data_IF_891180697387
#
_entry.id   IF_891180697387
#
_cell.length_a   1.000
_cell.length_b   1.000
_cell.length_c   1.000
_cell.angle_alpha   90.00
_cell.angle_beta   90.00
_cell.angle_gamma   90.00
#
_symmetry.space_group_name_H-M   'P 1'
#
loop_
_entity.id
_entity.type
_entity.pdbx_description
1 polymer ?
#
# COMPACT_ATOMS: atom_id res chain seq x y z
N UNK A 1 35.17 59.03 13.83
CA UNK A 1 35.87 57.74 13.05
C UNK A 1 35.21 56.72 12.77
N UNK A 2 34.14 57.18 11.51
CA UNK A 2 33.00 56.35 11.06
C UNK A 2 33.41 55.42 10.33
N UNK A 3 33.13 54.15 10.56
CA UNK A 3 33.58 53.32 9.36
C UNK A 3 32.52 53.21 8.56
N UNK A 4 32.27 53.27 7.37
CA UNK A 4 31.42 53.33 6.41
C UNK A 4 31.55 51.47 5.81
N UNK A 5 30.95 50.84 5.87
CA UNK A 5 30.43 49.41 5.31
C UNK A 5 29.92 49.72 4.11
N UNK A 6 30.13 49.17 2.99
CA UNK A 6 30.00 49.38 1.25
C UNK A 6 30.19 47.61 1.27
N UNK A 7 28.32 47.05 1.18
CA UNK A 7 27.42 46.38 0.89
C UNK A 7 27.37 46.00 -0.44
N UNK A 8 28.31 45.44 -1.32
CA UNK A 8 28.61 44.66 -2.35
C UNK A 8 27.19 43.68 -2.26
N UNK A 9 26.07 43.99 -3.00
CA UNK A 9 25.09 42.50 -3.10
C UNK A 9 25.52 42.40 -4.81
N UNK A 10 26.16 41.37 -5.09
CA UNK A 10 25.87 40.52 -6.41
C UNK A 10 24.52 39.19 -6.70
N UNK A 11 23.46 39.53 -7.54
CA UNK A 11 22.50 39.02 -7.73
C UNK A 11 22.94 37.57 -8.04
N UNK A 12 22.63 36.43 -7.24
CA UNK A 12 22.29 34.94 -7.04
C UNK A 12 21.64 34.85 -8.58
N UNK A 13 21.89 34.37 -9.64
CA UNK A 13 21.58 33.79 -10.53
C UNK A 13 20.79 32.17 -10.43
N UNK A 14 20.16 31.79 -9.82
CA UNK A 14 19.25 30.04 -9.54
C UNK A 14 18.73 29.74 -11.10
N UNK A 15 19.13 28.96 -11.43
CA UNK A 15 18.85 28.22 -12.88
C UNK A 15 17.30 28.15 -12.71
N UNK A 16 17.03 28.69 -13.73
CA UNK A 16 15.48 28.57 -14.22
C UNK A 16 14.44 27.87 -14.32
N UNK A 17 14.78 26.00 -14.12
CA UNK A 17 14.35 25.26 -14.48
C UNK A 17 13.52 24.15 -13.36
N UNK A 18 13.49 25.02 -11.82
CA UNK A 18 12.96 24.57 -10.54
C UNK A 18 11.48 25.16 -10.11
N UNK A 19 11.07 26.38 -11.28
CA UNK A 19 10.12 27.39 -10.67
C UNK A 19 8.50 26.25 -10.96
N UNK A 20 8.35 25.67 -12.51
CA UNK A 20 7.37 24.94 -13.25
C UNK A 20 6.56 23.87 -11.52
N UNK A 21 7.98 22.81 -11.41
CA UNK A 21 7.37 22.02 -10.44
C UNK A 21 6.48 22.34 -9.16
N UNK A 22 7.43 23.67 -8.22
CA UNK A 22 6.53 24.05 -7.40
C UNK A 22 5.28 25.08 -7.82
N UNK A 23 4.56 25.83 -8.84
CA UNK A 23 3.90 26.19 -9.28
C UNK A 23 2.66 25.76 -9.37
N UNK A 24 3.00 24.69 -10.02
CA UNK A 24 1.89 23.81 -10.04
C UNK A 24 1.30 23.01 -8.36
N UNK A 25 2.10 22.37 -7.79
CA UNK A 25 1.54 21.76 -6.70
C UNK A 25 1.30 23.36 -5.87
N UNK A 26 1.44 24.67 -5.97
CA UNK A 26 1.36 25.51 -4.86
C UNK A 26 -0.16 26.00 -5.54
N UNK A 27 -0.04 25.85 -6.58
CA UNK A 27 -2.12 26.34 -7.03
C UNK A 27 -2.88 25.47 -6.81
N UNK A 28 -2.33 24.23 -7.01
CA UNK A 28 -3.45 23.12 -6.52
C UNK A 28 -3.37 23.01 -4.85
N UNK A 29 -2.27 23.30 -4.06
CA UNK A 29 -2.85 23.26 -2.06
C UNK A 29 -3.38 24.51 -1.79
N UNK A 30 -3.23 25.85 -2.84
CA UNK A 30 -3.83 27.42 -2.58
C UNK A 30 -5.62 26.54 -2.81
N UNK A 31 -5.91 25.77 -4.02
CA UNK A 31 -7.23 25.45 -4.27
C UNK A 31 -7.91 24.60 -3.27
N UNK A 32 -6.72 23.99 -2.85
CA UNK A 32 -7.23 23.10 -1.73
C UNK A 32 -7.53 23.37 -0.23
N UNK A 33 -7.12 24.84 0.03
CA UNK A 33 -7.03 25.05 1.52
C UNK A 33 -8.39 26.27 0.73
N UNK A 34 -9.19 26.45 0.14
CA UNK A 34 -9.94 27.39 -0.12
C UNK A 34 -11.32 26.49 -0.04
N UNK A 35 -11.19 25.39 -0.46
CA UNK A 35 -12.18 24.35 -0.35
C UNK A 35 -12.78 23.61 0.90
N UNK A 36 -11.70 23.65 1.67
CA UNK A 36 -11.93 23.08 3.13
C UNK A 36 -12.71 23.93 3.90
N UNK A 37 -13.30 25.19 3.13
CA UNK A 37 -13.61 26.56 4.17
C UNK A 37 -15.60 26.22 3.63
N UNK A 38 -15.62 25.68 2.90
CA UNK A 38 -17.29 26.04 2.62
C UNK A 38 -18.06 24.14 2.02
N UNK A 39 -18.28 23.39 3.08
CA UNK A 39 -19.11 22.47 3.08
C UNK A 39 -19.15 21.87 4.70
N UNK A 40 -20.43 22.46 5.44
CA UNK A 40 -20.96 22.42 6.18
C UNK A 40 -22.82 21.79 6.24
N UNK A 41 -22.77 21.47 4.89
CA UNK A 41 -24.38 20.84 4.36
C UNK A 41 -24.47 19.80 5.01
N UNK A 42 -25.59 19.38 5.94
CA UNK A 42 -26.22 18.61 7.02
C UNK A 42 -27.22 17.57 6.00
N UNK A 43 -26.76 16.55 5.65
CA UNK A 43 -27.37 15.83 4.80
C UNK A 43 -28.62 15.08 5.73
N UNK A 44 -29.95 15.80 4.82
CA UNK A 44 -31.10 15.04 5.44
C UNK A 44 -31.69 13.95 4.99
N UNK A 45 -31.50 12.79 5.54
CA UNK A 45 -32.36 11.46 5.27
C UNK A 45 -33.80 11.38 5.01
N UNK A 46 -34.59 11.73 3.66
CA UNK A 46 -35.90 11.46 3.83
C UNK A 46 -35.90 10.30 2.43
N UNK A 47 -36.19 9.18 2.94
CA UNK A 47 -36.54 8.75 1.39
C UNK A 47 -37.79 7.37 2.11
N UNK A 48 -38.78 7.00 1.50
CA UNK A 48 -40.17 6.81 1.49
C UNK A 48 -39.75 4.73 0.74
N UNK A 49 -40.51 3.97 1.98
CA UNK A 49 -40.13 2.98 1.42
C UNK A 49 -41.68 2.22 1.42
N UNK A 50 -42.00 1.73 -0.02
CA UNK A 50 -43.42 1.00 -0.22
C UNK A 50 -43.03 -0.39 -0.53
N UNK A 51 -43.91 -1.21 0.75
CA UNK A 51 -43.59 -2.49 0.97
C UNK A 51 -44.22 -3.51 -0.55
N UNK A 52 -43.37 -4.29 -0.90
CA UNK A 52 -44.15 -5.63 -1.65
C UNK A 52 -43.25 -6.64 -0.67
N UNK A 53 -44.57 -7.72 -0.39
CA UNK A 53 -44.30 -9.01 -0.39
C UNK A 53 -43.93 -9.87 -1.16
N UNK A 54 -43.21 -10.68 -0.67
CA UNK A 54 -42.81 -12.17 -1.42
C UNK A 54 -42.34 -13.32 -0.64
N UNK A 55 -43.27 -14.35 -0.82
CA UNK A 55 -43.41 -15.52 0.31
C UNK A 55 -42.04 -16.93 -0.21
N UNK A 56 -41.80 -17.43 1.29
CA UNK A 56 -41.01 -18.06 1.06
C UNK A 56 -40.14 -19.48 0.43
N UNK A 57 -39.60 -19.58 0.69
CA UNK A 57 -38.91 -21.52 -0.16
C UNK A 57 -37.06 -21.68 -0.23
N UNK A 58 -36.84 -21.45 0.77
CA UNK A 58 -35.16 -21.94 0.90
C UNK A 58 -35.07 -23.38 1.18
N UNK A 59 -34.14 -24.22 0.55
CA UNK A 59 -34.04 -25.35 0.83
C UNK A 59 -32.56 -25.66 1.38
N UNK A 60 -32.12 -26.27 1.96
CA UNK A 60 -30.58 -26.02 2.88
C UNK A 60 -29.68 -26.06 1.81
N UNK A 61 -28.60 -25.38 1.41
CA UNK A 61 -27.36 -25.95 -0.03
C UNK A 61 -26.21 -25.89 1.55
N UNK A 62 -25.99 -27.23 1.69
CA UNK A 62 -24.80 -27.64 2.04
C UNK A 62 -23.65 -27.07 1.71
N UNK A 63 -23.13 -26.16 2.16
CA UNK A 63 -21.87 -25.46 1.30
C UNK A 63 -20.81 -26.28 2.38
N UNK A 64 -19.95 -26.96 1.58
CA UNK A 64 -18.33 -27.28 1.92
C UNK A 64 -17.53 -26.60 2.31
N UNK A 65 -17.37 -26.43 3.44
CA UNK A 65 -15.99 -25.39 3.83
C UNK A 65 -14.44 -26.00 3.82
N UNK A 66 -13.96 -26.57 2.67
CA UNK A 66 -12.83 -27.23 2.62
C UNK A 66 -11.77 -26.12 1.41
N UNK A 67 -12.46 -25.10 1.20
CA UNK A 67 -11.23 -24.01 0.67
C UNK A 67 -10.31 -23.27 1.40
N UNK A 68 -10.26 -23.60 3.14
CA UNK A 68 -9.17 -23.09 3.68
C UNK A 68 -8.36 -23.90 4.25
N UNK A 69 -8.37 -25.03 3.25
CA UNK A 69 -6.77 -26.51 3.94
C UNK A 69 -5.97 -25.95 3.10
N UNK A 70 -6.74 -25.82 1.46
CA UNK A 70 -5.08 -25.43 0.27
C UNK A 70 -4.83 -24.49 0.63
N UNK A 71 -5.22 -23.36 1.18
CA UNK A 71 -4.47 -22.05 1.11
C UNK A 71 -3.51 -22.19 2.10
N UNK A 72 -3.08 -22.53 2.55
CA UNK A 72 -1.90 -22.52 4.14
C UNK A 72 -1.40 -23.89 3.76
N UNK A 73 -1.62 -25.24 2.51
CA UNK A 73 -0.69 -26.06 2.12
C UNK A 73 0.14 -25.42 0.72
N UNK A 74 1.36 -24.86 1.40
CA UNK A 74 2.04 -24.98 0.78
C UNK A 74 2.48 -26.05 -0.44
N UNK A 75 2.55 -25.66 -1.94
CA UNK A 75 2.95 -26.62 -2.88
C UNK A 75 4.54 -27.13 -2.76
N UNK A 76 4.52 -28.41 -2.55
CA UNK A 76 5.99 -29.07 -2.49
C UNK A 76 5.82 -30.16 -3.76
N UNK A 77 6.54 -29.28 -4.47
CA UNK A 77 6.41 -29.96 -6.30
C UNK A 77 7.53 -31.11 -6.11
N UNK A 78 6.76 -32.39 -6.39
CA UNK A 78 7.55 -33.62 -6.38
C UNK A 78 8.21 -33.23 -7.83
N UNK A 79 9.85 -33.33 -7.84
CA UNK A 79 10.58 -32.70 -9.46
C UNK A 79 10.90 -34.49 -9.49
N UNK A 80 10.00 -34.83 -10.87
CA UNK A 80 10.69 -35.92 -11.56
C UNK A 80 11.96 -35.68 -12.33
N UNK A 81 12.80 -36.86 -11.90
CA UNK A 81 14.09 -36.87 -12.19
C UNK A 81 14.75 -37.37 -13.90
N UNK A 82 14.62 -36.35 -14.70
CA UNK A 82 15.48 -36.90 -15.78
C UNK A 82 16.77 -35.44 -15.76
N UNK A 83 17.90 -36.21 -15.66
CA UNK A 83 19.38 -35.61 -15.76
C UNK A 83 19.55 -35.34 -16.67
N UNK A 84 19.24 -34.28 -17.07
CA UNK A 84 19.93 -33.07 -18.39
C UNK A 84 20.95 -32.42 -18.32
N UNK A 85 22.69 -32.52 -18.86
CA UNK A 85 23.10 -31.95 -18.25
C UNK A 85 24.09 -30.43 -18.44
N UNK A 86 22.93 -29.90 -18.34
CA UNK A 86 23.23 -28.58 -19.05
C UNK A 86 23.60 -27.67 -17.73
N UNK A 87 24.49 -27.07 -17.80
CA UNK A 87 25.14 -25.81 -16.78
C UNK A 87 24.33 -25.07 -15.69
N UNK A 88 24.80 -25.09 -15.03
CA UNK A 88 23.69 -24.32 -14.20
C UNK A 88 23.19 -22.98 -14.85
N UNK A 89 22.18 -22.68 -15.27
CA UNK A 89 21.26 -21.66 -15.90
C UNK A 89 21.68 -20.43 -14.43
N UNK A 90 21.95 -19.88 -14.45
CA UNK A 90 22.08 -18.15 -13.29
C UNK A 90 19.87 -17.99 -13.13
N UNK A 91 19.82 -18.09 -12.00
CA UNK A 91 18.74 -17.34 -11.30
C UNK A 91 18.11 -15.92 -12.15
N UNK A 92 17.04 -15.54 -12.73
CA UNK A 92 16.71 -14.65 -13.12
C UNK A 92 17.13 -13.55 -11.59
N UNK A 93 16.96 -13.79 -10.47
CA UNK A 93 17.46 -12.98 -9.20
C UNK A 93 18.93 -12.88 -9.69
N UNK A 94 19.89 -13.58 -9.60
CA UNK A 94 21.69 -13.91 -9.62
C UNK A 94 21.69 -12.46 -10.85
N UNK A 95 20.82 -12.82 -11.99
CA UNK A 95 21.19 -11.93 -13.11
C UNK A 95 21.24 -10.40 -12.91
N UNK A 96 20.08 -9.91 -11.79
CA UNK A 96 19.62 -8.64 -11.64
C UNK A 96 20.81 -8.10 -10.76
N UNK A 97 20.98 -9.11 -9.50
CA UNK A 97 21.70 -8.49 -8.13
C UNK A 97 23.45 -8.49 -9.02
N UNK A 98 23.64 -9.30 -9.78
CA UNK A 98 24.84 -9.32 -10.59
C UNK A 98 25.15 -7.63 -11.34
N UNK A 99 24.11 -7.42 -11.75
CA UNK A 99 23.40 -5.93 -13.02
C UNK A 99 23.70 -5.06 -11.98
N UNK A 100 22.89 -5.02 -11.02
CA UNK A 100 23.28 -4.19 -9.42
C UNK A 100 24.55 -4.03 -8.76
N UNK A 101 25.16 -5.00 -8.87
CA UNK A 101 26.56 -5.25 -8.39
C UNK A 101 27.76 -4.65 -9.16
N UNK A 102 27.41 -4.90 -10.58
CA UNK A 102 28.89 -4.55 -11.35
C UNK A 102 29.12 -2.75 -11.43
N UNK A 103 28.34 -1.77 -10.93
CA UNK A 103 27.95 -0.18 -11.04
C UNK A 103 28.02 0.16 -9.85
N UNK A 104 28.28 -0.28 -8.67
CA UNK A 104 28.61 0.77 -7.12
C UNK A 104 28.52 1.69 -7.01
N UNK A 105 29.51 1.95 -7.95
CA UNK A 105 29.84 3.66 -8.00
C UNK A 105 28.42 4.56 -8.40
N UNK A 106 28.10 4.19 -9.40
CA UNK A 106 27.11 4.92 -9.74
C UNK A 106 25.88 4.80 -9.22
N UNK A 107 25.33 3.70 -8.57
CA UNK A 107 24.68 3.21 -7.80
C UNK A 107 24.40 4.28 -6.40
N UNK A 108 25.61 4.71 -5.97
CA UNK A 108 25.37 5.69 -4.81
C UNK A 108 25.51 6.77 -5.29
N UNK A 109 25.22 7.49 -6.46
CA UNK A 109 24.64 8.52 -7.16
C UNK A 109 24.07 8.62 -7.28
N UNK A 110 22.66 7.57 -7.65
CA UNK A 110 21.58 7.64 -8.07
C UNK A 110 20.48 7.57 -7.03
N UNK A 111 19.39 8.63 -6.76
CA UNK A 111 18.61 8.63 -5.78
C UNK A 111 17.61 8.09 -6.13
N UNK A 112 16.71 6.69 -5.46
CA UNK A 112 15.10 6.59 -5.73
C UNK A 112 14.15 7.34 -4.98
N UNK A 113 13.69 7.75 -5.85
CA UNK A 113 12.22 8.85 -5.97
C UNK A 113 10.84 8.54 -5.46
N UNK A 114 10.60 7.46 -6.31
CA UNK A 114 9.31 6.73 -6.18
C UNK A 114 8.73 6.27 -4.67
N UNK A 115 9.12 7.07 -3.42
CA UNK A 115 9.17 6.74 -2.34
C UNK A 115 6.98 6.74 -2.00
N UNK A 116 6.49 7.06 -2.15
CA UNK A 116 4.70 7.10 -2.02
C UNK A 116 4.20 5.69 -2.29
N UNK A 117 4.72 5.01 -3.48
CA UNK A 117 4.66 3.60 -3.21
C UNK A 117 4.81 2.97 -2.47
N UNK A 118 6.38 2.66 -2.09
CA UNK A 118 7.05 1.85 -0.68
C UNK A 118 6.07 2.35 0.54
N UNK A 119 6.06 3.33 0.66
CA UNK A 119 5.55 3.88 1.84
C UNK A 119 3.67 3.13 1.52
N UNK A 120 3.36 3.53 1.04
CA UNK A 120 1.93 2.39 0.35
C UNK A 120 2.10 0.74 0.22
N UNK A 121 2.77 0.36 0.29
CA UNK A 121 3.11 -0.79 0.55
C UNK A 121 3.29 -1.78 2.15
N UNK A 122 3.96 -0.55 2.64
CA UNK A 122 4.52 -0.76 3.76
C UNK A 122 3.24 -0.29 4.92
N UNK A 123 2.52 0.62 4.26
CA UNK A 123 1.03 0.70 5.05
C UNK A 123 -0.03 -0.43 5.40
N UNK A 124 0.07 -0.86 3.98
CA UNK A 124 -0.93 -2.42 3.57
C UNK A 124 -0.08 -3.64 4.69
N UNK A 125 1.11 -3.49 4.51
CA UNK A 125 1.70 -4.34 5.79
C UNK A 125 0.98 -4.49 6.97
N UNK A 126 1.26 -3.06 7.47
CA UNK A 126 1.10 -2.42 8.88
C UNK A 126 -0.20 -3.03 9.54
N UNK A 127 -1.34 -2.41 8.55
CA UNK A 127 -2.73 -2.26 8.42
C UNK A 127 -3.28 -3.64 8.72
N UNK A 128 -2.41 -4.92 7.67
CA UNK A 128 -2.85 -6.17 7.46
C UNK A 128 -2.30 -7.01 9.09
N UNK A 129 -0.95 -6.40 9.60
CA UNK A 129 -0.88 -6.83 11.40
C UNK A 129 -1.52 -6.13 12.26
N UNK A 130 -2.24 -5.09 11.79
CA UNK A 130 -3.15 -4.59 13.02
C UNK A 130 -4.35 -5.07 12.80
N UNK A 131 -4.66 -5.96 12.04
CA UNK A 131 -6.10 -6.56 11.78
C UNK A 131 -5.64 -7.88 12.38
N UNK A 132 -4.91 -8.67 12.43
CA UNK A 132 -4.21 -9.75 12.93
C UNK A 132 -4.72 -9.55 14.75
N UNK A 133 -4.15 -8.53 15.14
CA UNK A 133 -4.26 -8.39 16.40
C UNK A 133 -5.63 -7.60 17.02
N UNK A 134 -6.43 -7.28 16.09
CA UNK A 134 -7.74 -6.92 16.33
C UNK A 134 -8.72 -8.25 16.26
N UNK A 135 -8.46 -9.11 15.46
CA UNK A 135 -9.08 -11.01 15.72
C UNK A 135 -8.49 -10.89 17.04
N UNK A 136 -7.33 -11.17 17.40
CA UNK A 136 -6.91 -11.89 18.22
C UNK A 136 -7.21 -11.13 19.84
N UNK A 137 -7.57 -10.27 19.79
CA UNK A 137 -7.82 -9.48 21.38
C UNK A 137 -9.49 -9.39 21.03
N UNK A 138 -10.63 -9.64 20.03
CA UNK A 138 -12.08 -10.26 19.72
C UNK A 138 -11.91 -11.72 20.12
N UNK A 139 -11.23 -12.45 20.20
CA UNK A 139 -11.14 -13.71 20.16
C UNK A 139 -10.67 -14.22 21.66
N UNK A 140 -10.02 -13.07 22.53
CA UNK A 140 -9.74 -13.19 23.65
C UNK A 140 -10.15 -12.61 24.97
N UNK A 141 -11.30 -11.45 24.09
CA UNK A 141 -12.08 -10.90 25.40
C UNK A 141 -13.55 -11.83 25.27
N UNK A 142 -13.21 -12.76 24.45
CA UNK A 142 -14.78 -13.11 24.29
C UNK A 142 -15.50 -12.40 23.16
N UNK A 143 -17.06 -13.67 23.28
CA UNK A 143 -17.82 -12.66 21.72
C UNK A 143 -18.08 -11.57 22.38
N UNK A 144 -18.05 -9.97 22.27
CA UNK A 144 -17.68 -9.22 22.96
C UNK A 144 -19.31 -8.10 22.44
N UNK A 145 -19.15 -7.00 22.82
CA UNK A 145 -20.44 -6.19 22.92
C UNK A 145 -20.60 -6.31 21.33
N UNK A 146 -21.72 -5.49 20.99
CA UNK A 146 -22.30 -5.37 19.97
C UNK A 146 -21.43 -4.54 18.57
N UNK A 147 -20.86 -3.13 19.66
CA UNK A 147 -19.69 -2.42 19.10
C UNK A 147 -18.70 -3.07 18.89
N UNK A 148 -17.75 -4.05 19.55
CA UNK A 148 -16.72 -4.61 18.94
C UNK A 148 -16.93 -5.60 17.78
N UNK A 149 -18.21 -6.51 17.53
CA UNK A 149 -18.67 -7.21 16.50
C UNK A 149 -18.64 -6.21 15.16
N UNK A 150 -19.39 -5.35 15.12
CA UNK A 150 -19.21 -4.19 14.24
C UNK A 150 -17.83 -3.64 13.93
N UNK A 151 -16.87 -3.68 14.95
CA UNK A 151 -15.68 -2.86 14.47
C UNK A 151 -14.77 -3.96 13.21
N UNK A 152 -14.54 -5.44 13.48
CA UNK A 152 -13.83 -6.23 12.84
C UNK A 152 -14.54 -6.18 11.40
N UNK A 153 -16.01 -5.95 10.56
CA UNK A 153 -15.77 -5.80 9.12
C UNK A 153 -15.64 -4.50 8.77
N UNK A 154 -15.94 -3.24 9.39
CA UNK A 154 -15.33 -1.79 9.24
C UNK A 154 -13.74 -2.47 9.27
N UNK A 155 -13.06 -2.84 9.99
CA UNK A 155 -11.76 -2.57 9.43
C UNK A 155 -11.03 -3.40 8.62
N UNK A 156 -11.62 -4.30 8.55
CA UNK A 156 -11.62 -4.71 7.42
C UNK A 156 -11.77 -4.71 5.70
N UNK A 157 -13.09 -3.83 5.95
CA UNK A 157 -13.47 -2.84 4.83
C UNK A 157 -12.17 -1.69 4.60
N UNK A 158 -11.38 -1.35 5.74
CA UNK A 158 -10.78 -0.07 5.46
C UNK A 158 -9.25 -0.91 4.99
N UNK A 159 -8.75 -2.16 5.37
CA UNK A 159 -7.69 -2.75 4.53
C UNK A 159 -7.68 -3.26 3.28
N UNK A 160 -8.73 -3.44 2.74
CA UNK A 160 -8.95 -4.34 1.78
C UNK A 160 -9.15 -3.31 0.98
N UNK A 161 -10.73 -2.80 1.03
CA UNK A 161 -11.28 -2.03 0.04
C UNK A 161 -10.83 -0.39 0.29
N UNK A 162 -10.25 0.11 0.71
CA UNK A 162 -9.31 1.17 0.56
C UNK A 162 -7.87 1.14 0.66
N UNK A 163 -7.18 0.83 1.35
CA UNK A 163 -5.70 0.57 1.32
C UNK A 163 -4.94 -0.47 0.43
N UNK A 164 -5.70 -1.99 0.40
CA UNK A 164 -4.77 -2.66 -0.55
C UNK A 164 -5.45 -2.26 -2.09
N UNK A 165 -6.82 -1.96 -1.75
CA UNK A 165 -7.31 -1.93 -3.67
C UNK A 165 -6.78 -0.32 -4.33
N UNK A 166 -6.64 0.80 -3.66
CA UNK A 166 -5.47 1.42 -3.86
C UNK A 166 -4.70 1.64 -3.87
N UNK A 167 -3.56 0.70 -3.23
CA UNK A 167 -2.12 0.29 -4.03
C UNK A 167 -2.18 -0.57 -5.23
N UNK A 168 -3.12 -1.64 -5.23
CA UNK A 168 -3.30 -2.68 -6.56
C UNK A 168 -3.75 -1.48 -7.84
N UNK A 169 -4.64 -0.83 -7.38
CA UNK A 169 -4.98 0.32 -8.96
C UNK A 169 -3.70 0.91 -9.30
N UNK A 170 -3.23 1.53 -8.32
CA UNK A 170 -1.81 2.35 -8.39
C UNK A 170 -0.90 1.44 -9.59
N UNK A 171 -0.61 0.22 -9.12
CA UNK A 171 0.17 -0.78 -9.71
C UNK A 171 -0.44 -1.43 -10.63
N UNK A 172 -0.99 -1.55 -11.10
CA UNK A 172 -1.92 -2.02 -12.13
C UNK A 172 -2.31 -0.97 -13.21
N UNK A 173 -2.51 0.43 -13.17
CA UNK A 173 -2.65 1.24 -14.11
C UNK A 173 -1.44 2.17 -14.24
N UNK A 174 -0.17 2.02 -13.36
CA UNK A 174 0.26 3.38 -13.80
C UNK A 174 1.99 2.80 -13.00
N UNK A 175 2.10 1.68 -12.30
CA UNK A 175 3.34 1.51 -11.67
C UNK A 175 4.06 0.16 -12.42
N UNK A 176 3.61 -0.83 -12.70
CA UNK A 176 3.84 -2.01 -13.29
C UNK A 176 4.06 -2.03 -14.91
N UNK A 177 3.11 -1.18 -15.01
CA UNK A 177 3.45 -0.85 -17.08
C UNK A 177 5.03 0.40 -17.11
N UNK A 178 4.49 1.08 -16.39
CA UNK A 178 5.99 2.06 -16.24
C UNK A 178 7.17 1.40 -15.76
N UNK A 179 7.26 0.33 -15.13
CA UNK A 179 8.63 -0.20 -14.44
C UNK A 179 9.09 -0.85 -15.44
N UNK A 180 7.88 -2.12 -16.14
CA UNK A 180 8.13 -2.65 -17.71
C UNK A 180 8.56 -1.80 -18.25
N UNK A 181 8.27 -0.55 -18.84
CA UNK A 181 8.86 0.28 -20.13
C UNK A 181 10.01 0.07 -19.88
N UNK A 182 10.64 0.76 -18.30
CA UNK A 182 12.25 1.05 -18.35
C UNK A 182 12.75 0.22 -18.09
N UNK A 183 12.64 -1.39 -17.81
CA UNK A 183 13.38 -2.03 -16.91
C UNK A 183 13.39 -2.93 -18.68
N UNK A 184 12.43 -3.45 -19.50
CA UNK A 184 12.06 -4.62 -20.18
C UNK A 184 12.61 -4.10 -21.77
N UNK A 185 12.61 -2.92 -21.62
CA UNK A 185 12.77 -2.05 -22.79
C UNK A 185 13.67 -2.25 -23.40
N UNK A 186 14.16 -1.79 -25.39
CA UNK A 186 15.33 -1.61 -25.76
C UNK A 186 16.40 -2.27 -26.22
N UNK A 187 17.37 -2.06 -26.53
CA UNK A 187 17.65 -3.72 -27.62
C UNK A 187 19.11 -4.51 -27.02
N UNK A 188 19.64 -3.65 -25.33
CA UNK A 188 20.51 -4.00 -25.19
C UNK A 188 20.06 -5.36 -23.83
N UNK A 189 21.25 -6.68 -23.67
CA UNK A 189 21.02 -7.40 -22.45
C UNK A 189 19.83 -8.29 -22.62
N UNK A 190 19.77 -8.85 -23.50
CA UNK A 190 18.13 -9.58 -23.97
C UNK A 190 17.96 -10.22 -22.41
N UNK A 191 19.39 -11.26 -21.77
CA UNK A 191 18.76 -11.84 -20.45
C UNK A 191 18.39 -10.98 -19.53
N UNK A 192 19.35 -10.45 -19.12
CA UNK A 192 18.80 -8.90 -18.29
C UNK A 192 17.49 -8.64 -18.51
N UNK A 193 16.96 -8.37 -19.76
CA UNK A 193 15.42 -7.91 -19.73
C UNK A 193 14.47 -8.93 -19.37
N UNK A 194 14.85 -10.41 -19.75
CA UNK A 194 13.65 -11.44 -19.55
C UNK A 194 13.99 -11.57 -17.44
N UNK A 195 15.02 -11.81 -17.07
CA UNK A 195 15.22 -11.86 -15.35
C UNK A 195 14.37 -10.88 -15.20
N UNK A 196 14.54 -9.63 -15.64
CA UNK A 196 13.50 -8.47 -14.91
C UNK A 196 12.24 -8.92 -15.10
N UNK A 197 12.05 -9.70 -16.83
CA UNK A 197 9.93 -9.73 -16.38
C UNK A 197 9.66 -10.91 -15.77
N UNK A 198 10.52 -11.61 -15.70
CA UNK A 198 10.46 -12.61 -14.25
C UNK A 198 10.00 -12.24 -13.18
N UNK A 199 10.79 -11.66 -12.92
CA UNK A 199 11.30 -10.71 -11.15
C UNK A 199 9.52 -10.46 -10.99
N UNK A 200 9.18 -9.50 -12.08
CA UNK A 200 8.29 -8.13 -12.09
C UNK A 200 7.34 -9.23 -12.37
N UNK A 201 6.54 -10.11 -13.31
CA UNK A 201 5.46 -11.25 -13.38
C UNK A 201 5.39 -12.36 -12.10
N UNK A 202 6.64 -12.34 -11.25
CA UNK A 202 6.61 -13.30 -9.80
C UNK A 202 5.76 -12.58 -9.06
N UNK A 203 6.18 -11.04 -8.71
CA UNK A 203 5.99 -10.17 -7.89
C UNK A 203 3.86 -9.92 -8.19
N UNK A 204 3.52 -9.82 -9.93
CA UNK A 204 2.44 -9.72 -9.61
C UNK A 204 1.62 -10.65 -9.83
N UNK A 205 2.33 -12.22 -9.59
CA UNK A 205 1.37 -13.01 -9.34
C UNK A 205 0.98 -12.98 -7.66
N UNK A 206 2.41 -12.50 -6.73
CA UNK A 206 2.62 -12.82 -5.37
C UNK A 206 0.96 -11.41 -5.15
N UNK A 207 1.30 -10.39 -6.11
CA UNK A 207 -0.05 -9.32 -5.67
C UNK A 207 -1.39 -10.33 -5.72
N UNK A 208 -1.54 -11.09 -6.76
CA UNK A 208 -2.73 -11.27 -7.13
C UNK A 208 -3.11 -12.37 -5.82
N UNK A 209 -2.18 -12.84 -5.65
CA UNK A 209 -2.20 -14.22 -3.76
C UNK A 209 -3.11 -12.84 -2.85
N UNK A 210 -2.03 -11.96 -2.59
CA UNK A 210 -2.52 -10.86 -1.47
C UNK A 210 -3.99 -10.69 -2.08
N UNK A 211 -4.46 -10.00 -3.21
CA UNK A 211 -5.71 -9.68 -3.27
C UNK A 211 -7.17 -10.39 -3.18
N UNK A 212 -6.49 -11.95 -3.19
CA UNK A 212 -7.25 -12.76 -2.83
C UNK A 212 -7.60 -13.34 -1.93
N UNK A 213 -6.52 -13.60 -0.90
CA UNK A 213 -6.34 -13.30 0.54
C UNK A 213 -6.98 -12.14 1.52
N UNK A 214 -6.95 -11.04 0.75
CA UNK A 214 -7.83 -9.53 1.33
C UNK A 214 -9.03 -9.87 1.02
N UNK A 215 -9.88 -10.65 -0.16
CA UNK A 215 -11.02 -10.48 -0.66
C UNK A 215 -11.80 -11.58 0.72
N UNK A 216 -10.81 -13.31 0.68
CA UNK A 216 -11.45 -13.94 1.18
C UNK A 216 -11.94 -13.57 2.77
N UNK A 217 -10.34 -12.60 3.50
CA UNK A 217 -10.38 -12.39 4.91
C UNK A 217 -11.75 -10.91 5.22
N UNK A 218 -12.13 -10.64 4.42
CA UNK A 218 -13.19 -9.41 3.82
C UNK A 218 -14.55 -9.91 4.40
N UNK A 219 -14.69 -11.58 3.51
CA UNK A 219 -15.82 -12.30 3.43
C UNK A 219 -16.34 -13.00 5.24
N UNK A 220 -14.80 -13.42 5.59
CA UNK A 220 -14.95 -14.05 6.85
C UNK A 220 -15.61 -12.89 8.16
N UNK A 221 -14.62 -11.42 7.70
CA UNK A 221 -14.95 -10.65 8.70
C UNK A 221 -16.79 -10.02 8.42
N UNK A 222 -17.20 -10.55 7.46
CA UNK A 222 -18.73 -10.17 7.35
C UNK A 222 -19.00 -10.92 8.11
N UNK A 223 -19.51 -12.70 8.12
CA UNK A 223 -19.41 -13.32 9.12
C UNK A 223 -19.52 -13.45 10.54
N UNK A 224 -18.21 -12.95 10.46
CA UNK A 224 -17.79 -12.62 12.06
C UNK A 224 -18.78 -11.61 12.75
N UNK A 225 -18.81 -10.60 11.81
CA UNK A 225 -20.11 -9.28 12.24
C UNK A 225 -21.25 -9.00 12.57
N UNK A 226 -21.90 -10.36 11.66
CA UNK A 226 -23.53 -10.70 11.28
C UNK A 226 -23.77 -11.24 13.10
N UNK A 227 -24.83 -10.29 13.41
CA UNK A 227 -25.96 -11.02 14.15
C UNK A 227 -26.81 -12.20 14.05
N UNK A 228 -27.11 -12.27 12.69
CA UNK A 228 -28.01 -13.87 12.31
C UNK A 228 -26.83 -14.81 12.14
N UNK A 229 -26.01 -14.98 12.30
CA UNK A 229 -25.09 -15.97 12.39
C UNK A 229 -24.66 -16.45 13.92
N UNK A 230 -24.85 -17.55 14.29
CA UNK A 230 -24.45 -18.11 15.69
C UNK A 230 -23.20 -17.88 16.17
N UNK A 231 -23.04 -17.91 17.82
CA UNK A 231 -21.44 -17.70 18.19
C UNK A 231 -20.58 -18.28 17.64
N UNK A 232 -20.61 -19.48 17.62
CA UNK A 232 -19.36 -20.36 17.27
C UNK A 232 -19.00 -19.93 15.75
N UNK A 233 -19.81 -19.97 14.51
CA UNK A 233 -19.67 -19.47 13.47
C UNK A 233 -19.00 -18.19 13.80
N UNK A 234 -19.58 -17.32 14.20
CA UNK A 234 -18.43 -16.20 14.39
C UNK A 234 -17.43 -16.01 15.07
N UNK A 235 -17.06 -17.16 16.42
CA UNK A 235 -15.25 -16.93 16.79
C UNK A 235 -14.72 -17.79 15.55
N UNK A 236 -15.29 -18.52 15.00
CA UNK A 236 -14.21 -19.50 14.00
C UNK A 236 -13.89 -18.21 12.65
N UNK A 237 -15.17 -17.05 12.41
CA UNK A 237 -14.66 -16.62 11.53
C UNK A 237 -13.43 -15.52 11.95
N UNK A 238 -13.81 -15.53 12.98
CA UNK A 238 -12.77 -14.19 13.58
C UNK A 238 -11.54 -14.66 13.81
N UNK A 239 -11.27 -16.20 14.06
CA UNK A 239 -10.01 -16.94 13.65
C UNK A 239 -9.76 -16.53 12.44
N UNK A 240 -10.59 -16.82 11.43
CA UNK A 240 -10.04 -17.24 10.02
C UNK A 240 -9.76 -15.98 9.59
N UNK A 241 -9.87 -14.63 9.95
CA UNK A 241 -9.49 -13.22 9.82
C UNK A 241 -8.07 -13.47 10.55
N UNK A 242 -7.85 -13.47 11.46
CA UNK A 242 -7.09 -13.33 12.24
C UNK A 242 -5.39 -14.07 11.06
N UNK A 243 -5.87 -15.10 10.92
CA UNK A 243 -4.78 -16.02 10.37
C UNK A 243 -4.88 -15.22 9.01
N UNK A 244 -5.81 -15.46 7.98
CA UNK A 244 -5.47 -14.24 6.69
C UNK A 244 -4.80 -13.42 6.58
N UNK A 245 -5.12 -12.33 7.73
CA UNK A 245 -4.57 -11.25 8.10
C UNK A 245 -3.05 -11.58 8.74
N UNK A 246 -2.65 -12.17 9.27
CA UNK A 246 -1.15 -12.96 9.04
C UNK A 246 -0.53 -13.40 8.08
N UNK A 247 -1.31 -14.46 7.13
CA UNK A 247 -1.05 -14.65 5.95
C UNK A 247 -0.60 -13.72 4.76
N UNK A 248 -1.56 -12.68 4.69
CA UNK A 248 -1.68 -11.11 4.05
C UNK A 248 -0.08 -10.59 4.67
N UNK A 249 -0.70 -9.84 5.49
CA UNK A 249 0.91 -9.68 6.03
C UNK A 249 2.56 -10.11 5.25
N UNK A 250 2.55 -11.62 6.27
CA UNK A 250 3.41 -12.24 5.41
C UNK A 250 3.88 -12.16 3.94
N UNK A 251 2.95 -12.37 3.60
CA UNK A 251 3.10 -12.13 1.52
C UNK A 251 3.26 -10.78 1.06
N UNK A 252 2.47 -9.38 1.46
CA UNK A 252 2.95 -8.15 1.21
C UNK A 252 4.06 -7.93 1.86
N UNK A 253 4.53 -8.33 2.88
CA UNK A 253 6.15 -8.38 3.13
C UNK A 253 7.28 -8.30 2.32
N UNK A 254 6.84 -9.76 2.08
CA UNK A 254 7.77 -10.75 1.32
C UNK A 254 7.85 -9.99 -0.03
N UNK A 255 7.12 -8.99 -0.52
CA UNK A 255 6.30 -8.50 -1.83
C UNK A 255 7.52 -6.74 -1.90
N UNK A 256 7.10 -6.35 -0.50
CA UNK A 256 8.00 -5.45 0.03
C UNK A 256 9.37 -5.36 -0.57
N UNK A 257 10.09 -7.00 0.42
CA UNK A 257 11.89 -6.80 0.80
C UNK A 257 12.00 -7.51 -1.30
N UNK A 258 11.16 -7.70 -2.03
CA UNK A 258 11.58 -8.39 -3.36
C UNK A 258 12.15 -7.10 -4.19
N UNK A 259 10.51 -6.18 -3.90
CA UNK A 259 11.21 -4.75 -4.39
C UNK A 259 12.18 -4.01 -3.93
N UNK A 260 12.19 -4.03 -2.79
CA UNK A 260 12.95 -3.15 -1.97
C UNK A 260 14.59 -3.72 -2.49
N UNK A 261 14.72 -5.08 -2.98
CA UNK A 261 15.80 -5.68 -3.01
C UNK A 261 16.29 -5.76 -4.05
N UNK A 262 15.70 -5.50 -5.49
CA UNK A 262 15.77 -5.84 -6.66
C UNK A 262 14.83 -4.80 -7.62
N UNK A 263 13.39 -4.24 -7.45
CA UNK A 263 13.45 -3.14 -8.38
C UNK A 263 13.47 -2.08 -7.82
N UNK A 264 13.38 -2.01 -6.77
CA UNK A 264 14.05 -0.06 -6.05
C UNK A 264 15.29 0.11 -6.76
N UNK A 265 16.34 -0.44 -6.34
CA UNK A 265 17.58 -0.39 -7.29
C UNK A 265 17.88 -0.42 -8.49
N UNK A 266 17.24 -1.10 -9.23
CA UNK A 266 17.40 -1.19 -10.74
C UNK A 266 16.47 0.20 -11.40
N UNK A 267 15.25 0.70 -11.00
CA UNK A 267 14.62 1.85 -11.18
C UNK A 267 15.48 3.25 -10.99
N UNK A 268 15.75 3.26 -9.48
CA UNK A 268 17.19 4.24 -8.90
C UNK A 268 18.19 4.20 -10.59
N UNK A 269 18.82 2.97 -10.54
CA UNK A 269 19.84 3.56 -11.40
C UNK A 269 19.55 3.18 -13.08
N UNK A 270 18.41 3.13 -13.36
CA UNK A 270 18.13 2.61 -15.28
C UNK A 270 17.72 4.39 -15.13
N UNK A 271 16.75 4.51 -14.64
CA UNK A 271 15.41 5.54 -14.48
C UNK A 271 16.21 7.33 -14.29
N UNK A 272 16.45 8.16 -15.05
CA UNK A 272 16.58 9.36 -14.82
C UNK A 272 15.49 10.06 -13.66
N UNK A 273 15.81 10.52 -12.78
CA UNK A 273 15.32 11.69 -11.32
C UNK A 273 14.48 12.53 -11.84
N UNK A 274 14.26 13.16 -13.21
CA UNK A 274 13.39 13.86 -13.46
C UNK A 274 11.78 13.13 -13.77
N UNK A 275 12.19 11.62 -14.70
CA UNK A 275 11.03 10.97 -15.55
C UNK A 275 10.21 10.41 -13.92
N UNK A 276 11.50 9.68 -12.32
CA UNK A 276 10.72 9.43 -11.59
C UNK A 276 9.48 10.37 -10.68
N UNK A 277 10.44 11.66 -10.69
CA UNK A 277 9.62 13.09 -10.13
C UNK A 277 8.27 13.22 -11.08
N UNK A 278 8.39 12.72 -12.56
CA UNK A 278 7.25 13.13 -12.91
C UNK A 278 6.51 11.89 -12.71
N UNK A 279 6.85 10.77 -12.92
CA UNK A 279 5.61 9.52 -12.05
C UNK A 279 5.53 9.77 -10.95
N UNK A 280 5.52 10.34 -9.98
CA UNK A 280 5.34 10.14 -8.74
C UNK A 280 3.67 11.63 -8.91
N UNK A 281 3.83 12.90 -9.96
CA UNK A 281 2.80 13.81 -10.43
C UNK A 281 1.90 13.12 -10.79
N UNK A 282 1.75 11.79 -11.50
CA UNK A 282 0.74 11.16 -12.18
C UNK A 282 0.36 10.26 -10.93
N UNK A 283 0.63 9.70 -10.04
CA UNK A 283 0.09 9.03 -9.06
C UNK A 283 -0.88 9.58 -8.07
N UNK A 284 -0.14 10.77 -7.62
CA UNK A 284 -1.10 11.90 -7.03
C UNK A 284 -1.97 12.65 -7.99
N UNK A 285 -2.27 12.60 -9.10
CA UNK A 285 -3.47 12.93 -9.77
C UNK A 285 -4.58 11.77 -10.16
N UNK A 286 -4.08 10.65 -9.77
CA UNK A 286 -4.55 9.44 -10.33
C UNK A 286 -5.51 9.24 -8.99
N UNK A 287 -4.13 9.63 -8.04
CA UNK A 287 -5.43 8.60 -6.33
C UNK A 287 -6.49 10.07 -6.27
N UNK A 288 -6.48 11.07 -6.81
CA UNK A 288 -7.13 12.00 -6.56
C UNK A 288 -6.94 12.62 -5.27
N UNK A 289 -7.81 13.95 -4.86
CA UNK A 289 -7.63 14.72 -3.76
C UNK A 289 -7.61 14.16 -2.37
N UNK A 290 -9.02 13.92 -2.30
CA UNK A 290 -9.68 12.95 -1.03
C UNK A 290 -8.91 11.72 -0.32
N UNK A 291 -8.70 10.72 -1.30
CA UNK A 291 -8.23 9.70 -0.88
C UNK A 291 -6.57 9.93 -0.58
N UNK A 292 -5.86 10.51 -1.37
CA UNK A 292 -4.20 10.41 -1.55
C UNK A 292 -4.07 11.62 0.12
N UNK A 293 -5.29 12.06 0.93
CA UNK A 293 -5.14 12.52 2.05
C UNK A 293 -4.98 11.34 3.36
N UNK A 294 -6.36 10.08 2.83
CA UNK A 294 -6.39 9.60 3.59
C UNK A 294 -4.99 8.32 3.49
N UNK A 295 -4.61 8.01 2.63
CA UNK A 295 -3.20 7.13 2.35
C UNK A 295 -2.03 7.90 2.74
N UNK A 296 -2.11 9.03 2.68
CA UNK A 296 -0.65 10.04 3.55
C UNK A 296 -0.55 9.72 4.24
N UNK A 297 -1.92 10.04 5.36
CA UNK A 297 -2.33 9.54 6.88
C UNK A 297 -1.49 7.57 6.78
N UNK A 298 -2.15 6.68 6.25
CA UNK A 298 -1.93 5.60 6.24
C UNK A 298 -0.06 5.39 6.19
N UNK A 299 0.47 5.98 5.25
CA UNK A 299 1.93 5.99 4.89
C UNK A 299 2.65 6.55 6.18
N UNK A 300 2.45 7.87 6.48
CA UNK A 300 3.31 8.72 7.31
C UNK A 300 3.11 7.48 8.42
N UNK A 301 2.11 6.69 9.12
CA UNK A 301 1.69 5.95 10.08
C UNK A 301 2.71 4.80 10.60
N UNK A 302 2.98 4.55 8.76
CA UNK A 302 3.82 3.00 8.26
C UNK A 302 5.45 3.65 8.89
N UNK A 303 5.48 4.76 8.20
CA UNK A 303 7.19 5.18 8.33
C UNK A 303 7.57 5.53 10.09
N UNK A 304 6.44 6.20 10.33
CA UNK A 304 6.65 6.30 12.16
C UNK A 304 6.61 4.88 13.26
N UNK A 305 5.88 3.91 12.60
CA UNK A 305 5.54 2.79 13.68
C UNK A 305 6.66 1.77 13.12
N UNK A 306 7.61 2.06 11.87
CA UNK A 306 9.12 1.78 11.93
C UNK A 306 9.91 2.12 12.76
N UNK A 307 11.16 1.62 12.95
CA UNK A 307 12.54 2.20 13.81
C UNK A 307 13.41 2.22 12.96
N UNK A 308 13.15 2.53 11.32
CA UNK A 308 14.32 3.46 10.55
C UNK A 308 14.09 4.90 10.67
N UNK A 309 14.69 5.59 11.34
CA UNK A 309 15.34 7.08 11.23
C UNK A 309 15.77 7.61 9.76
N UNK A 310 16.00 6.48 8.64
CA UNK A 310 16.20 7.46 7.62
C UNK A 310 14.75 7.15 6.81
N UNK A 311 14.31 6.38 7.52
CA UNK A 311 12.76 6.12 6.35
C UNK A 311 11.70 7.65 6.51
N UNK A 312 12.15 7.86 8.08
CA UNK A 312 11.72 9.27 8.78
C UNK A 312 12.50 10.49 7.64
N UNK A 313 13.41 10.73 7.60
CA UNK A 313 14.29 11.37 6.84
C UNK A 313 14.45 11.66 5.44
N UNK A 314 13.75 10.51 4.67
CA UNK A 314 13.56 10.38 3.67
C UNK A 314 11.77 11.05 3.72
N UNK A 315 10.97 10.59 3.99
CA UNK A 315 9.47 10.95 4.44
C UNK A 315 9.70 12.49 4.56
N UNK A 316 10.54 13.17 5.52
CA UNK A 316 10.37 14.63 5.50
C UNK A 316 10.95 15.34 4.28
N UNK A 317 11.70 14.76 3.68
CA UNK A 317 12.53 15.42 2.69
C UNK A 317 11.75 15.53 1.50
N UNK A 318 10.44 14.09 0.89
CA UNK A 318 9.74 13.85 -0.39
C UNK A 318 8.86 14.29 0.29
N UNK A 319 8.18 14.75 0.90
CA UNK A 319 6.93 15.26 1.26
C UNK A 319 6.56 16.75 1.64
N UNK A 320 5.76 17.78 0.94
CA UNK A 320 6.12 18.70 1.14
C UNK A 320 5.80 19.08 2.87
N UNK A 321 6.40 20.32 2.99
CA UNK A 321 5.56 20.96 4.41
C UNK A 321 3.95 21.04 4.86
N UNK A 322 3.54 21.12 3.92
CA UNK A 322 2.44 21.65 4.03
C UNK A 322 1.41 20.47 4.31
N UNK A 323 1.63 20.12 3.00
CA UNK A 323 0.77 18.40 3.47
C UNK A 323 1.21 17.79 4.96
N UNK A 324 2.71 17.79 5.21
CA UNK A 324 3.02 17.30 7.01
C UNK A 324 2.46 17.93 7.66
N UNK A 325 2.32 19.18 7.73
CA UNK A 325 1.56 20.23 8.98
C UNK A 325 0.26 19.51 8.91
N UNK A 326 -0.63 19.13 7.63
CA UNK A 326 -1.67 18.65 7.59
C UNK A 326 -2.53 17.29 8.55
N UNK A 327 -1.32 16.32 8.38
CA UNK A 327 -1.91 14.75 8.53
C UNK A 327 -2.15 14.87 10.04
N UNK A 328 -2.11 15.40 10.88
CA UNK A 328 -2.76 15.56 12.30
C UNK A 328 -4.26 15.70 12.32
N UNK A 329 -4.68 16.74 11.39
CA UNK A 329 -6.01 16.96 11.27
C UNK A 329 -6.51 15.82 10.19
N UNK A 330 -5.97 15.21 8.92
CA UNK A 330 -6.86 14.51 8.46
C UNK A 330 -6.74 13.18 9.36
N UNK A 331 -5.72 13.12 10.28
CA UNK A 331 -6.08 11.64 10.76
C UNK A 331 -7.16 11.61 11.72
N UNK A 332 -7.09 12.74 12.32
CA UNK A 332 -8.28 12.83 12.84
C UNK A 332 -9.82 12.97 12.59
N UNK A 333 -9.98 13.65 10.97
CA UNK A 333 -11.04 14.00 10.48
C UNK A 333 -11.31 13.36 9.38
N UNK A 334 -10.57 12.19 9.10
CA UNK A 334 -10.46 11.44 7.40
C UNK A 334 -10.23 10.12 8.10
N UNK A 335 -8.99 10.01 8.75
CA UNK A 335 -8.61 8.71 9.17
C UNK A 335 -8.71 7.64 10.08
N UNK A 336 -8.96 8.32 11.58
CA UNK A 336 -9.92 7.64 12.49
C UNK A 336 -10.93 7.39 12.08
N UNK A 337 -12.10 7.95 11.71
CA UNK A 337 -13.31 7.61 11.07
C UNK A 337 -13.73 6.36 10.27
N UNK A 338 -12.65 5.78 9.59
CA UNK A 338 -12.60 4.51 8.93
C UNK A 338 -11.71 3.75 9.50
N UNK A 339 -10.73 4.03 10.07
CA UNK A 339 -9.57 3.29 10.39
C UNK A 339 -8.95 3.15 11.83
N UNK A 340 -9.42 3.95 12.88
CA UNK A 340 -9.25 3.91 13.98
C UNK A 340 -10.00 2.66 14.60
N UNK A 341 -10.64 1.89 14.20
CA UNK A 341 -10.41 0.42 14.77
C UNK A 341 -9.51 0.04 14.57
N UNK A 342 -8.59 -0.26 14.16
CA UNK A 342 -7.74 -0.75 13.57
C UNK A 342 -6.35 -0.51 14.94
N UNK A 343 -6.40 0.91 15.91
CA UNK A 343 -5.54 0.90 16.63
C UNK A 343 -5.53 0.54 18.31
N UNK A 344 -6.50 -0.67 18.53
CA UNK A 344 -6.72 -1.12 19.91
C UNK A 344 -5.67 -0.72 20.98
N UNK A 345 -4.50 -0.77 20.31
CA UNK A 345 -3.11 -1.03 21.28
C UNK A 345 -2.86 0.61 21.65
N UNK A 346 -3.75 1.55 21.44
CA UNK A 346 -2.68 3.08 21.76
C UNK A 346 -3.31 3.19 23.11
N UNK A 347 -3.80 2.78 23.60
CA UNK A 347 -5.17 2.94 24.94
C UNK A 347 -3.69 3.35 26.34
N UNK A 348 -2.77 2.48 26.68
CA UNK A 348 -1.79 2.45 28.01
C UNK A 348 -1.40 3.74 27.99
#
# INVERSE_FOLDING_TARGET
MTIMYKRSRSPIQLPRCEWFALRGLTLLLVALICSSRAETTTFSEGSHQKGVAATAGVAPVAARADLCADVVAGSVLEVRGGHDSSLPQDSAEEIVERYLAADRKAANKSRFHVQGWRWHTLSLVRDARRMEMLALHQLSAGAGGEDEIAGIEKAAKHVVDFNMAGLHRIEDELFFPWVRDKLCAGDDHEDLKEAFREIIDGIDEDRRHVSKLGQAMREQAKIASSTEVNADRRVEAISNVARMSAALNTRAQGVLDREERLLVPAVAKTVPEKEQKSFNNRVVRSLGILDSRVHLVGMHDAVWEGSDERERALFNEAIPVLPRMMIPRWRRLLYEPVAGVLDIMKKD
#
